data_IF_282863586718
#
_entry.id   IF_282863586718
#
_cell.length_a   1.000
_cell.length_b   1.000
_cell.length_c   1.000
_cell.angle_alpha   90.00
_cell.angle_beta   90.00
_cell.angle_gamma   90.00
#
_symmetry.space_group_name_H-M   'P 1'
#
loop_
_entity.id
_entity.type
_entity.pdbx_description
1 polymer ?
#
# COMPACT_ATOMS: atom_id res chain seq x y z
N UNK A 1 -79.57 -37.97 -32.35
CA UNK A 1 -78.23 -37.91 -33.73
C UNK A 1 -77.70 -36.87 -33.69
N UNK A 2 -78.50 -36.07 -34.02
CA UNK A 2 -77.55 -34.66 -33.41
C UNK A 2 -77.36 -33.90 -32.27
N UNK A 3 -77.91 -34.63 -31.61
CA UNK A 3 -77.52 -34.04 -30.19
C UNK A 3 -76.09 -34.83 -29.34
N UNK A 4 -75.82 -35.80 -29.83
CA UNK A 4 -74.30 -36.81 -29.73
C UNK A 4 -73.40 -36.33 -30.96
N UNK A 5 -73.85 -35.33 -31.73
CA UNK A 5 -72.94 -35.04 -32.87
C UNK A 5 -72.80 -33.30 -32.11
N UNK A 6 -73.43 -32.85 -31.76
CA UNK A 6 -72.90 -31.49 -30.98
C UNK A 6 -72.20 -31.36 -29.80
N UNK A 7 -72.87 -32.82 -28.97
CA UNK A 7 -71.65 -32.89 -27.67
C UNK A 7 -69.75 -33.16 -28.13
N UNK A 8 -70.40 -34.05 -29.54
CA UNK A 8 -68.71 -34.35 -30.11
C UNK A 8 -67.86 -33.21 -30.39
N UNK A 9 -68.85 -31.99 -31.09
CA UNK A 9 -68.21 -30.67 -31.45
C UNK A 9 -67.70 -29.97 -30.30
N UNK A 10 -68.62 -29.67 -28.91
CA UNK A 10 -68.20 -29.13 -27.80
C UNK A 10 -67.05 -29.96 -27.66
N UNK A 11 -67.03 -31.16 -27.12
CA UNK A 11 -65.52 -31.58 -27.04
C UNK A 11 -64.67 -31.64 -27.54
N UNK A 12 -64.56 -31.31 -29.33
CA UNK A 12 -63.54 -31.12 -29.86
C UNK A 12 -62.91 -29.80 -29.67
N UNK A 13 -64.18 -28.68 -29.40
CA UNK A 13 -64.11 -27.44 -29.36
C UNK A 13 -62.79 -27.04 -27.97
N UNK A 14 -63.51 -27.42 -27.14
CA UNK A 14 -62.50 -27.91 -26.02
C UNK A 14 -61.46 -28.20 -25.69
N UNK A 15 -61.42 -29.70 -26.44
CA UNK A 15 -59.92 -29.46 -26.60
C UNK A 15 -59.00 -29.08 -27.39
N UNK A 16 -59.50 -28.22 -27.99
CA UNK A 16 -58.65 -26.99 -28.69
C UNK A 16 -58.24 -25.84 -28.36
N UNK A 17 -59.29 -26.10 -27.13
CA UNK A 17 -59.16 -24.43 -26.37
C UNK A 17 -57.56 -24.61 -25.15
N UNK A 18 -57.77 -25.80 -24.61
CA UNK A 18 -56.75 -26.13 -24.12
C UNK A 18 -55.64 -26.31 -24.87
N UNK A 19 -55.35 -26.89 -25.80
CA UNK A 19 -54.31 -26.73 -26.88
C UNK A 19 -53.45 -25.43 -26.88
N UNK A 20 -54.36 -24.65 -27.33
CA UNK A 20 -54.27 -23.26 -27.36
C UNK A 20 -53.79 -22.72 -26.02
N UNK A 21 -54.59 -23.28 -25.13
CA UNK A 21 -54.03 -22.18 -23.79
C UNK A 21 -52.25 -22.53 -23.39
N UNK A 22 -52.39 -23.87 -23.53
CA UNK A 22 -50.91 -24.93 -22.79
C UNK A 22 -49.51 -23.87 -24.12
N UNK A 23 -50.11 -23.71 -25.03
CA UNK A 23 -49.35 -23.07 -26.10
C UNK A 23 -49.15 -21.69 -26.20
N UNK A 24 -50.25 -20.86 -25.55
CA UNK A 24 -50.00 -19.59 -24.97
C UNK A 24 -49.10 -19.45 -23.90
N UNK A 25 -48.98 -20.42 -22.78
CA UNK A 25 -48.62 -20.71 -21.57
C UNK A 25 -47.11 -20.58 -22.17
N UNK A 26 -46.91 -21.67 -22.96
CA UNK A 26 -45.42 -22.22 -23.41
C UNK A 26 -44.58 -20.86 -23.65
N UNK A 27 -45.65 -20.19 -25.07
CA UNK A 27 -45.43 -18.66 -25.37
C UNK A 27 -44.94 -17.51 -24.38
N UNK A 28 -45.30 -17.81 -22.89
CA UNK A 28 -45.80 -16.62 -22.16
C UNK A 28 -44.24 -16.77 -21.22
N UNK A 29 -44.04 -18.16 -21.11
CA UNK A 29 -42.90 -18.39 -20.37
C UNK A 29 -41.70 -18.44 -21.02
N UNK A 30 -41.56 -18.17 -22.49
CA UNK A 30 -40.75 -18.39 -23.21
C UNK A 30 -40.46 -16.92 -23.64
N UNK A 31 -41.39 -15.83 -23.44
CA UNK A 31 -41.05 -14.43 -23.27
C UNK A 31 -40.58 -13.85 -22.19
N UNK A 32 -40.46 -14.95 -21.14
CA UNK A 32 -40.04 -13.97 -19.60
C UNK A 32 -38.54 -14.75 -20.05
N UNK A 33 -38.49 -15.96 -20.43
CA UNK A 33 -36.59 -16.42 -20.28
C UNK A 33 -36.44 -15.16 -20.93
N UNK A 34 -37.13 -14.54 -22.20
CA UNK A 34 -36.31 -13.55 -23.24
C UNK A 34 -35.80 -12.41 -22.59
N UNK A 35 -36.75 -11.87 -21.56
CA UNK A 35 -37.00 -10.74 -20.61
C UNK A 35 -35.93 -10.70 -19.68
N UNK A 36 -35.97 -12.06 -18.85
CA UNK A 36 -34.38 -12.37 -18.14
C UNK A 36 -33.23 -12.29 -18.85
N UNK A 37 -33.54 -12.79 -20.30
CA UNK A 37 -31.90 -12.39 -20.98
C UNK A 37 -31.36 -11.33 -21.08
N UNK A 38 -32.72 -10.32 -21.43
CA UNK A 38 -32.52 -9.04 -21.73
C UNK A 38 -31.65 -8.24 -20.76
N UNK A 39 -32.55 -8.67 -19.44
CA UNK A 39 -31.94 -7.87 -18.10
C UNK A 39 -30.23 -7.82 -18.18
N UNK A 40 -30.35 -8.81 -17.70
CA UNK A 40 -28.72 -9.70 -17.74
C UNK A 40 -27.97 -8.69 -18.48
N UNK A 41 -27.98 -9.13 -19.64
CA UNK A 41 -27.27 -8.06 -21.13
C UNK A 41 -27.45 -6.48 -20.63
N UNK A 42 -28.74 -6.02 -20.22
CA UNK A 42 -28.25 -4.87 -19.89
C UNK A 42 -27.62 -4.16 -18.17
N UNK A 43 -27.69 -4.96 -17.80
CA UNK A 43 -26.76 -5.38 -16.53
C UNK A 43 -24.87 -5.30 -16.68
N UNK A 44 -24.89 -6.45 -18.08
CA UNK A 44 -23.35 -6.50 -18.57
C UNK A 44 -22.88 -5.03 -19.17
N UNK A 45 -24.20 -4.58 -19.81
CA UNK A 45 -23.57 -3.38 -20.56
C UNK A 45 -23.10 -2.07 -19.68
N UNK A 46 -23.88 -1.81 -18.84
CA UNK A 46 -23.69 -0.56 -17.74
C UNK A 46 -22.74 -1.57 -16.80
N UNK A 47 -22.11 -2.09 -16.48
CA UNK A 47 -20.88 -3.12 -16.05
C UNK A 47 -19.46 -2.58 -17.14
N UNK A 48 -20.09 -2.82 -18.14
CA UNK A 48 -18.64 -2.66 -18.92
C UNK A 48 -18.55 -0.52 -19.32
N UNK A 49 -19.62 -0.30 -18.78
CA UNK A 49 -19.41 0.91 -19.74
C UNK A 49 -18.63 2.05 -18.06
N UNK A 50 -19.09 1.44 -16.76
CA UNK A 50 -18.49 1.71 -15.54
C UNK A 50 -16.74 1.22 -15.61
N UNK A 51 -16.55 0.00 -16.01
CA UNK A 51 -15.26 -0.25 -15.84
C UNK A 51 -14.49 0.63 -16.99
N UNK A 52 -14.87 0.94 -18.33
CA UNK A 52 -14.54 2.33 -19.13
C UNK A 52 -14.38 3.30 -18.49
N UNK A 53 -15.06 3.77 -17.93
CA UNK A 53 -15.03 5.05 -17.15
C UNK A 53 -13.72 5.19 -16.18
N UNK A 54 -13.76 4.04 -15.45
CA UNK A 54 -12.95 3.63 -14.37
C UNK A 54 -11.32 3.63 -14.98
N UNK A 55 -11.07 3.02 -16.21
CA UNK A 55 -9.98 3.30 -17.27
C UNK A 55 -10.22 4.32 -17.36
N UNK A 56 -10.83 4.89 -17.87
CA UNK A 56 -10.76 6.84 -18.28
C UNK A 56 -9.85 7.55 -17.32
N UNK A 57 -10.54 6.94 -15.97
CA UNK A 57 -9.57 7.90 -14.68
C UNK A 57 -8.28 7.24 -14.35
N UNK A 58 -8.15 6.43 -14.35
CA UNK A 58 -6.72 5.83 -14.57
C UNK A 58 -6.03 6.44 -15.41
N UNK A 59 -6.35 6.14 -16.62
CA UNK A 59 -5.28 7.24 -17.76
C UNK A 59 -5.05 8.70 -17.17
N UNK A 60 -6.60 9.68 -17.18
CA UNK A 60 -6.03 10.57 -16.49
C UNK A 60 -4.97 11.10 -15.58
N UNK A 61 -5.23 10.50 -14.46
CA UNK A 61 -4.10 10.41 -13.16
C UNK A 61 -2.83 9.85 -13.61
N UNK A 62 -2.69 8.70 -14.50
CA UNK A 62 -1.27 8.71 -15.25
C UNK A 62 -0.84 10.00 -15.70
N UNK A 63 -1.81 10.25 -16.67
CA UNK A 63 -0.85 11.83 -17.70
C UNK A 63 -1.15 12.58 -16.46
N UNK A 64 -1.45 13.10 -15.56
CA UNK A 64 -1.44 13.87 -14.64
C UNK A 64 0.25 14.09 -13.88
N UNK A 65 0.55 12.79 -13.36
CA UNK A 65 1.94 12.14 -12.56
C UNK A 65 3.21 12.59 -13.55
N UNK A 66 2.79 11.74 -15.10
CA UNK A 66 3.38 12.41 -16.18
C UNK A 66 4.07 13.60 -16.13
N UNK A 67 3.24 14.60 -16.34
CA UNK A 67 3.61 16.20 -16.08
C UNK A 67 4.21 16.74 -15.32
N UNK A 68 3.89 16.41 -13.97
CA UNK A 68 4.68 16.35 -12.46
C UNK A 68 5.76 15.95 -12.81
N UNK A 69 6.06 14.49 -13.62
CA UNK A 69 7.73 14.02 -13.47
C UNK A 69 8.39 15.12 -14.51
N UNK A 70 7.63 15.08 -15.58
CA UNK A 70 8.00 16.57 -16.57
C UNK A 70 8.43 17.98 -15.71
N UNK A 71 7.92 17.84 -15.31
CA UNK A 71 7.83 19.27 -14.54
C UNK A 71 9.41 19.88 -13.59
N UNK A 72 9.07 18.41 -12.87
CA UNK A 72 10.36 18.36 -12.24
C UNK A 72 11.85 17.87 -12.76
N UNK A 73 11.93 17.27 -14.43
CA UNK A 73 12.24 17.00 -15.11
C UNK A 73 13.07 18.50 -15.53
N UNK A 74 12.08 19.14 -15.66
CA UNK A 74 12.59 20.52 -16.20
C UNK A 74 13.56 21.51 -15.53
N UNK A 75 12.90 21.38 -14.03
CA UNK A 75 13.44 22.36 -12.78
C UNK A 75 14.95 21.20 -12.72
N UNK A 76 15.15 20.54 -12.61
CA UNK A 76 16.70 19.81 -12.23
C UNK A 76 17.68 20.40 -13.94
N UNK A 77 16.86 20.25 -14.75
CA UNK A 77 17.80 20.56 -15.87
C UNK A 77 18.35 22.35 -15.70
N UNK A 78 17.36 23.30 -15.04
CA UNK A 78 17.48 24.66 -14.65
C UNK A 78 18.70 24.60 -13.93
N UNK A 79 18.29 24.17 -12.73
CA UNK A 79 19.19 23.63 -11.44
C UNK A 79 20.75 23.43 -11.99
N UNK A 80 21.07 22.67 -12.59
CA UNK A 80 21.94 21.87 -13.46
C UNK A 80 23.02 22.74 -14.15
N UNK A 81 21.96 23.46 -15.39
CA UNK A 81 22.71 24.82 -16.05
C UNK A 81 23.36 26.57 -14.81
N UNK A 82 22.28 26.63 -13.64
CA UNK A 82 22.43 27.44 -12.74
C UNK A 82 24.02 26.88 -12.35
N UNK A 83 24.08 25.66 -11.90
CA UNK A 83 25.34 25.01 -11.37
C UNK A 83 26.43 25.03 -12.17
N UNK A 84 26.64 24.95 -13.65
CA UNK A 84 27.66 25.23 -14.06
C UNK A 84 28.12 26.42 -14.66
N UNK A 85 27.10 27.34 -14.81
CA UNK A 85 27.29 28.86 -14.76
C UNK A 85 28.18 29.33 -13.80
N UNK A 86 27.84 29.00 -12.33
CA UNK A 86 28.67 29.02 -11.52
C UNK A 86 29.96 28.62 -11.02
N UNK A 87 29.98 27.65 -11.85
CA UNK A 87 31.50 26.85 -11.36
C UNK A 87 32.47 27.62 -12.80
N UNK A 88 31.80 28.04 -13.65
CA UNK A 88 32.34 28.80 -14.73
C UNK A 88 32.70 30.18 -14.14
N UNK A 89 32.14 30.79 -13.44
CA UNK A 89 32.18 32.29 -12.60
C UNK A 89 33.66 31.88 -11.67
N UNK A 90 33.16 30.56 -10.98
CA UNK A 90 34.44 30.65 -9.85
C UNK A 90 35.55 30.48 -11.07
N UNK A 91 35.74 29.53 -12.11
CA UNK A 91 36.90 29.56 -12.76
C UNK A 91 37.31 30.78 -13.50
N UNK A 92 36.76 31.91 -14.08
CA UNK A 92 37.38 32.71 -14.21
C UNK A 92 37.68 34.01 -12.99
N UNK A 93 37.11 33.40 -11.85
CA UNK A 93 37.54 34.83 -10.98
C UNK A 93 38.94 34.10 -10.55
N UNK A 94 39.02 32.15 -10.52
CA UNK A 94 40.48 31.85 -9.92
C UNK A 94 41.61 32.11 -11.22
N UNK A 95 41.55 32.87 -12.68
CA UNK A 95 42.27 33.05 -13.67
C UNK A 95 42.57 34.47 -13.21
N UNK A 96 41.68 34.96 -12.78
CA UNK A 96 42.32 36.78 -12.72
C UNK A 96 43.07 36.63 -11.03
N UNK A 97 42.67 36.32 -10.32
CA UNK A 97 43.69 35.70 -9.01
C UNK A 97 44.49 35.21 -9.26
N UNK A 98 45.27 34.35 -10.21
CA UNK A 98 46.32 33.86 -10.65
C UNK A 98 46.65 34.66 -11.54
N UNK A 99 46.34 35.55 -12.27
CA UNK A 99 47.17 36.88 -12.97
C UNK A 99 47.76 38.02 -12.33
N UNK A 100 47.02 38.04 -10.75
CA UNK A 100 47.55 39.20 -10.10
C UNK A 100 48.11 38.47 -8.95
N UNK A 101 48.29 37.34 -8.94
CA UNK A 101 49.07 36.93 -7.92
C UNK A 101 50.73 36.69 -8.79
N UNK A 102 50.72 36.35 -10.17
CA UNK A 102 52.09 36.07 -11.09
C UNK A 102 52.44 37.77 -11.06
N UNK A 103 50.95 38.71 -11.32
CA UNK A 103 52.02 40.15 -11.51
C UNK A 103 52.76 40.25 -9.95
N UNK A 104 52.16 40.15 -8.92
CA UNK A 104 53.15 40.66 -7.46
C UNK A 104 53.94 40.11 -7.36
N UNK A 105 54.00 38.42 -7.29
CA UNK A 105 55.01 38.14 -7.92
C UNK A 105 56.63 38.29 -8.79
N UNK A 106 56.36 39.03 -9.80
CA UNK A 106 57.28 39.61 -10.61
C UNK A 106 57.21 41.00 -10.21
N UNK A 107 56.77 41.76 -9.65
CA UNK A 107 56.98 42.77 -8.75
C UNK A 107 57.84 42.87 -8.15
N UNK A 108 57.76 41.75 -6.83
CA UNK A 108 58.34 41.71 -5.54
C UNK A 108 60.45 41.36 -6.18
N UNK A 109 60.15 40.02 -7.07
CA UNK A 109 61.51 39.64 -7.85
C UNK A 109 62.36 40.95 -8.27
N UNK A 110 61.46 42.06 -9.02
CA UNK A 110 62.64 43.08 -9.14
C UNK A 110 62.93 43.98 -8.45
N UNK A 111 61.85 44.24 -7.53
CA UNK A 111 62.59 44.60 -6.17
C UNK A 111 63.42 44.35 -5.65
N UNK A 112 63.47 42.55 -5.40
CA UNK A 112 64.73 41.90 -4.87
C UNK A 112 66.01 42.10 -6.15
N UNK A 113 66.08 41.88 -6.97
CA UNK A 113 67.27 42.01 -8.18
C UNK A 113 67.79 43.26 -8.01
N UNK A 114 67.19 44.36 -7.72
CA UNK A 114 67.31 45.50 -7.31
C UNK A 114 68.74 45.56 -6.11
N UNK A 115 68.74 44.41 -5.54
CA UNK A 115 69.67 44.45 -4.42
C UNK A 115 70.99 43.53 -5.10
N UNK A 116 71.99 44.54 -5.66
CA UNK A 116 73.22 44.12 -6.38
C UNK A 116 73.71 43.31 -4.99
N UNK A 117 73.89 41.53 -4.80
CA UNK A 117 74.99 41.25 -4.17
C UNK A 117 76.21 41.23 -4.57
N UNK A 118 76.94 41.67 -3.79
CA UNK A 118 78.49 41.88 -4.14
C UNK A 118 78.92 40.19 -4.76
N UNK A 119 80.10 39.77 -5.12
CA UNK A 119 80.55 38.45 -5.83
C UNK A 119 80.93 37.62 -4.58
N UNK A 120 80.62 36.45 -4.63
CA UNK A 120 81.08 36.14 -3.08
C UNK A 120 82.16 35.47 -3.28
N UNK A 121 82.93 35.42 -2.29
CA UNK A 121 84.70 35.05 -2.07
C UNK A 121 84.36 33.31 -2.44
N UNK A 122 84.89 32.99 -3.12
CA UNK A 122 85.24 31.51 -2.64
C UNK A 122 86.28 30.99 -1.55
N UNK A 123 84.84 29.64 -1.10
CA UNK A 123 85.54 29.24 0.09
C UNK A 123 85.74 27.46 0.15
N UNK A 124 86.87 27.23 0.15
CA UNK A 124 87.02 25.83 0.53
C UNK A 124 86.51 24.70 1.62
N UNK A 125 86.47 23.56 1.41
CA UNK A 125 85.96 22.70 2.25
C UNK A 125 86.26 22.71 3.88
N UNK A 126 86.07 22.67 5.04
CA UNK A 126 86.85 22.64 6.04
C UNK A 126 85.85 21.48 6.70
N UNK A 127 86.36 20.73 6.91
CA UNK A 127 85.45 19.31 7.52
C UNK A 127 85.92 19.50 8.96
N UNK A 128 84.91 19.41 9.61
CA UNK A 128 84.92 18.92 11.20
C UNK A 128 84.13 17.89 12.12
N UNK A 129 84.34 17.59 12.69
CA UNK A 129 83.71 15.97 13.22
C UNK A 129 82.87 16.60 14.62
N UNK A 130 81.71 15.78 14.61
CA UNK A 130 80.60 16.14 15.58
C UNK A 130 80.48 16.61 17.14
N UNK A 131 79.18 17.14 17.64
CA UNK A 131 79.17 16.73 18.64
C UNK A 131 77.46 17.06 19.41
N UNK A 132 76.34 16.58 19.22
CA UNK A 132 75.26 15.87 20.25
C UNK A 132 74.94 17.42 20.70
N UNK A 133 73.60 17.26 20.68
CA UNK A 133 72.97 18.00 21.15
C UNK A 133 71.17 18.15 20.50
N UNK A 134 70.62 17.06 20.95
CA UNK A 134 69.02 16.95 20.89
C UNK A 134 68.58 17.46 21.92
N UNK A 135 66.95 18.35 22.02
CA UNK A 135 66.70 18.70 22.83
C UNK A 135 65.00 19.28 22.91
N UNK A 136 64.38 18.00 23.50
CA UNK A 136 62.61 17.92 23.82
C UNK A 136 61.79 18.56 22.47
N UNK A 137 60.95 16.92 22.39
CA UNK A 137 59.80 17.27 21.90
C UNK A 137 58.62 16.59 22.62
N UNK A 138 57.74 17.18 23.17
CA UNK A 138 56.53 16.88 24.33
C UNK A 138 56.15 15.83 23.61
N UNK A 139 55.01 14.99 24.75
CA UNK A 139 54.28 14.10 25.42
C UNK A 139 52.94 14.41 24.75
N UNK A 140 51.94 13.39 24.80
CA UNK A 140 51.71 12.20 24.89
C UNK A 140 50.64 11.33 23.97
N UNK A 141 51.11 10.12 24.69
CA UNK A 141 49.77 8.95 25.11
C UNK A 141 48.79 9.13 24.10
N UNK A 142 47.80 7.86 24.13
CA UNK A 142 48.41 6.52 24.13
C UNK A 142 46.84 5.48 24.42
N UNK A 143 47.14 4.30 23.50
CA UNK A 143 45.27 3.54 23.26
C UNK A 143 45.86 2.15 23.57
N UNK A 144 44.67 1.76 24.34
CA UNK A 144 45.11 0.45 25.36
C UNK A 144 43.57 -0.50 24.85
N UNK A 145 43.74 -2.20 24.56
CA UNK A 145 42.63 -2.86 25.11
C UNK A 145 41.60 -3.10 24.03
N UNK A 146 41.44 -4.47 23.81
CA UNK A 146 41.12 -5.29 24.57
C UNK A 146 40.61 -6.50 24.10
N UNK A 147 40.51 -7.64 23.67
CA UNK A 147 39.70 -8.27 23.04
C UNK A 147 38.66 -9.36 24.54
N UNK A 148 37.60 -10.13 23.34
CA UNK A 148 36.60 -10.69 24.52
C UNK A 148 35.47 -11.31 24.02
N UNK A 149 35.45 -12.54 24.06
CA UNK A 149 34.29 -13.49 23.34
C UNK A 149 33.56 -14.56 24.26
N UNK A 150 32.26 -14.26 23.67
CA UNK A 150 31.50 -15.90 23.34
C UNK A 150 31.58 -16.68 24.58
N UNK A 151 30.16 -17.08 24.71
CA UNK A 151 29.92 -18.37 25.59
C UNK A 151 28.40 -18.79 26.72
N UNK A 152 27.47 -18.40 26.05
CA UNK A 152 25.96 -19.27 25.95
C UNK A 152 25.45 -19.89 27.61
N UNK A 153 24.25 -20.35 27.89
CA UNK A 153 23.46 -21.21 28.75
C UNK A 153 23.15 -20.66 29.79
N UNK A 154 21.57 -20.94 30.45
CA UNK A 154 21.64 -21.00 31.69
C UNK A 154 20.13 -20.80 31.71
N UNK A 155 18.59 -21.26 31.97
CA UNK A 155 17.49 -22.21 32.46
C UNK A 155 17.89 -22.80 33.33
N UNK A 156 16.88 -23.16 34.26
CA UNK A 156 15.32 -23.02 34.96
C UNK A 156 14.88 -22.02 36.08
N UNK A 157 13.48 -21.41 35.72
CA UNK A 157 12.59 -22.05 37.07
C UNK A 157 12.14 -21.63 38.41
N UNK A 158 11.62 -20.46 38.83
CA UNK A 158 11.05 -21.05 40.34
C UNK A 158 9.64 -20.40 40.11
N UNK A 159 8.13 -21.00 40.01
CA UNK A 159 7.40 -21.00 41.07
C UNK A 159 6.39 -19.65 41.85
N UNK A 160 5.00 -19.98 42.13
CA UNK A 160 3.96 -19.17 42.97
C UNK A 160 3.47 -17.70 41.69
N UNK A 161 2.06 -17.56 42.04
CA UNK A 161 0.70 -17.94 42.84
C UNK A 161 -0.32 -17.54 42.14
N UNK A 162 -1.24 -18.26 42.37
CA UNK A 162 -2.95 -17.82 42.31
C UNK A 162 -3.79 -17.89 43.72
N UNK A 163 -5.12 -17.48 43.81
CA UNK A 163 -5.74 -16.67 43.48
C UNK A 163 -6.34 -15.49 44.43
N UNK A 164 -7.57 -14.69 44.40
CA UNK A 164 -9.09 -15.10 44.54
C UNK A 164 -9.88 -14.57 43.81
N UNK A 165 -10.90 -14.88 44.05
CA UNK A 165 -12.47 -14.51 43.37
C UNK A 165 -12.94 -12.94 44.11
N UNK A 166 -14.40 -12.83 43.23
CA UNK A 166 -15.19 -11.99 44.22
C UNK A 166 -16.35 -11.20 43.05
N UNK A 167 -17.27 -11.59 43.02
CA UNK A 167 -18.56 -10.99 42.35
C UNK A 167 -19.60 -9.86 42.17
N UNK A 168 -19.87 -9.16 41.67
CA UNK A 168 -21.44 -8.58 42.27
C UNK A 168 -21.61 -8.08 40.48
N UNK A 169 -23.09 -8.29 40.70
CA UNK A 169 -24.07 -7.82 39.28
C UNK A 169 -24.64 -6.83 38.57
N UNK A 170 -25.12 -6.39 38.00
CA UNK A 170 -26.23 -6.04 37.37
C UNK A 170 -26.61 -5.69 36.01
N UNK A 171 -27.83 -6.14 35.07
CA UNK A 171 -28.36 -5.57 34.09
C UNK A 171 -27.17 -4.81 33.18
N UNK A 172 -27.79 -5.36 31.49
CA UNK A 172 -28.66 -5.95 30.55
C UNK A 172 -28.15 -5.59 29.50
N UNK A 173 -28.19 -6.29 28.06
CA UNK A 173 -29.75 -7.78 28.12
C UNK A 173 -29.10 -9.10 27.08
N UNK A 174 -29.90 -9.52 27.18
CA UNK A 174 -30.14 -10.80 26.04
C UNK A 174 -28.83 -11.12 25.18
N UNK A 175 -28.01 -12.33 25.84
CA UNK A 175 -26.60 -12.71 25.23
C UNK A 175 -26.92 -13.80 25.07
N UNK A 176 -26.42 -15.02 24.35
CA UNK A 176 -26.32 -16.36 24.32
C UNK A 176 -25.53 -16.82 24.95
N UNK A 177 -25.69 -18.58 25.65
CA UNK A 177 -25.22 -18.68 26.83
C UNK A 177 -23.67 -18.89 26.44
N UNK A 178 -22.66 -19.10 27.17
CA UNK A 178 -21.34 -19.15 27.03
C UNK A 178 -21.10 -20.95 26.79
N UNK A 179 -19.96 -21.39 26.23
CA UNK A 179 -19.61 -22.83 26.27
C UNK A 179 -20.07 -23.65 24.97
N UNK A 180 -21.12 -23.03 24.19
CA UNK A 180 -21.55 -23.60 22.91
C UNK A 180 -20.15 -23.33 22.16
N UNK A 181 -19.23 -23.76 21.22
CA UNK A 181 -18.35 -23.67 20.39
C UNK A 181 -18.86 -22.59 19.37
N UNK A 182 -18.85 -21.66 19.68
CA UNK A 182 -19.31 -20.67 19.03
C UNK A 182 -18.41 -20.30 17.33
N UNK A 183 -19.18 -20.85 16.58
CA UNK A 183 -18.30 -20.92 15.24
C UNK A 183 -18.44 -19.85 14.51
N UNK A 184 -17.59 -19.22 14.90
CA UNK A 184 -17.26 -17.85 14.47
C UNK A 184 -16.81 -17.92 12.80
N UNK A 185 -18.40 -17.02 12.41
CA UNK A 185 -18.07 -17.04 10.93
C UNK A 185 -18.39 -15.99 10.50
N UNK A 186 -17.35 -15.81 9.04
CA UNK A 186 -17.64 -14.30 8.02
C UNK A 186 -18.44 -13.89 7.33
N UNK A 187 -17.76 -13.20 6.30
CA UNK A 187 -18.48 -12.48 5.37
C UNK A 187 -18.29 -13.36 4.32
N UNK A 188 -17.47 -14.18 4.15
CA UNK A 188 -16.95 -14.92 2.87
C UNK A 188 -15.93 -14.47 2.01
N UNK A 189 -15.27 -13.46 1.96
CA UNK A 189 -14.49 -12.68 1.41
C UNK A 189 -12.87 -13.48 1.75
N UNK A 190 -12.23 -13.31 0.84
CA UNK A 190 -10.62 -13.29 0.96
C UNK A 190 -9.60 -11.94 0.84
N UNK A 191 -9.32 -12.06 1.79
CA UNK A 191 -8.25 -11.18 2.02
C UNK A 191 -6.92 -11.42 1.53
N UNK A 192 -6.25 -10.18 0.98
CA UNK A 192 -4.59 -10.00 1.00
C UNK A 192 -4.02 -9.18 2.02
N UNK A 193 -2.84 -9.64 2.03
CA UNK A 193 -2.70 -8.50 3.19
C UNK A 193 -1.64 -7.71 2.34
N UNK A 194 -1.61 -6.03 2.23
CA UNK A 194 -0.96 -5.16 2.60
C UNK A 194 -0.35 -3.99 3.08
N UNK A 195 0.18 -3.43 2.92
CA UNK A 195 1.10 -2.32 4.03
C UNK A 195 0.26 -1.43 4.58
N UNK A 196 -0.74 -1.02 3.80
CA UNK A 196 -2.10 -0.43 3.85
C UNK A 196 -3.32 -0.45 4.27
N UNK A 197 -4.02 -1.85 5.45
CA UNK A 197 -5.08 -2.54 5.74
C UNK A 197 -5.32 -4.21 4.50
N UNK A 198 -6.55 -3.82 4.28
CA UNK A 198 -6.55 -5.76 3.99
C UNK A 198 -7.47 -5.23 2.26
N UNK A 199 -6.74 -5.97 1.47
CA UNK A 199 -7.17 -5.72 -0.22
C UNK A 199 -8.43 -7.00 -0.26
N UNK A 200 -9.55 -7.11 -1.13
CA UNK A 200 -9.88 -8.22 -1.26
C UNK A 200 -9.37 -8.26 -2.43
N UNK A 201 -9.14 -9.90 -2.63
CA UNK A 201 -8.30 -10.46 -3.05
C UNK A 201 -9.40 -11.66 -3.91
N UNK A 202 -10.29 -11.99 -3.59
CA UNK A 202 -11.61 -12.73 -4.26
C UNK A 202 -13.07 -12.62 -3.03
N UNK A 203 -14.17 -13.05 -3.77
CA UNK A 203 -15.83 -12.85 -3.27
C UNK A 203 -15.71 -14.41 -2.91
N UNK A 204 -15.92 -15.46 -2.25
CA UNK A 204 -16.76 -17.05 -2.39
C UNK A 204 -18.54 -16.48 -2.83
N UNK A 205 -18.54 -17.33 -3.79
CA UNK A 205 -20.23 -17.73 -3.99
C UNK A 205 -21.00 -17.50 -3.05
N UNK A 206 -22.05 -17.27 -3.15
CA UNK A 206 -23.36 -17.45 -2.05
C UNK A 206 -23.20 -17.19 -0.87
N UNK A 207 -22.10 -16.09 -0.74
CA UNK A 207 -21.29 -15.38 0.55
C UNK A 207 -22.70 -13.88 1.10
N UNK A 208 -22.42 -13.52 2.68
CA UNK A 208 -23.16 -12.55 2.45
C UNK A 208 -22.42 -11.15 1.96
N UNK A 209 -20.82 -11.11 1.47
CA UNK A 209 -20.54 -10.25 0.92
C UNK A 209 -20.91 -10.27 -0.72
N UNK A 210 -20.71 -11.57 -0.88
CA UNK A 210 -21.23 -11.80 -2.43
C UNK A 210 -22.27 -11.26 -2.90
N UNK A 211 -23.50 -11.71 -1.90
CA UNK A 211 -24.94 -11.33 -1.93
C UNK A 211 -25.44 -9.76 -1.92
N UNK A 212 -24.52 -8.93 -0.91
CA UNK A 212 -24.56 -7.83 -0.86
C UNK A 212 -24.71 -7.15 -2.19
N UNK A 213 -23.38 -7.56 -2.90
CA UNK A 213 -22.89 -6.29 -4.38
C UNK A 213 -22.53 -5.08 -3.70
N UNK A 214 -21.94 -4.96 -2.94
CA UNK A 214 -21.61 -4.13 -2.13
C UNK A 214 -20.04 -3.68 -2.89
N UNK A 215 -19.40 -4.75 -2.27
CA UNK A 215 -18.10 -5.56 -2.02
C UNK A 215 -17.42 -6.28 -3.24
N UNK A 216 -16.27 -5.70 -4.43
CA UNK A 216 -15.72 -6.22 -5.33
C UNK A 216 -14.15 -6.33 -5.33
N UNK A 217 -13.84 -7.24 -5.45
CA UNK A 217 -12.42 -7.66 -5.85
C UNK A 217 -11.52 -6.40 -6.31
N UNK A 218 -10.50 -6.27 -5.61
CA UNK A 218 -9.62 -4.92 -5.59
C UNK A 218 -10.00 -3.82 -4.48
N UNK A 219 -11.58 -3.94 -4.22
CA UNK A 219 -11.97 -3.01 -2.85
C UNK A 219 -10.66 -2.92 -2.00
N UNK A 220 -9.92 -1.68 -1.14
CA UNK A 220 -9.09 -1.89 0.29
C UNK A 220 -9.88 -1.36 1.01
N UNK A 221 -10.31 -2.67 2.10
CA UNK A 221 -10.95 -1.93 3.58
C UNK A 221 -10.31 -1.24 4.44
N UNK A 222 -10.26 0.21 4.73
CA UNK A 222 -9.48 1.05 5.85
C UNK A 222 -9.97 0.92 6.62
N UNK A 223 -11.58 0.07 7.20
CA UNK A 223 -12.10 0.20 8.75
C UNK A 223 -12.94 -0.49 8.86
N UNK A 224 -13.01 -1.28 9.61
CA UNK A 224 -13.76 -2.40 10.32
C UNK A 224 -14.74 -1.47 11.80
N UNK A 225 -16.25 -1.82 11.46
CA UNK A 225 -17.43 -1.45 12.83
C UNK A 225 -16.79 0.25 13.46
N UNK A 226 -16.05 1.09 12.13
CA UNK A 226 -15.58 2.26 12.70
C UNK A 226 -14.37 2.75 13.34
N UNK A 227 -13.26 1.49 13.42
CA UNK A 227 -12.20 1.89 13.75
C UNK A 227 -10.95 1.52 12.74
N UNK A 228 -10.70 2.76 12.46
CA UNK A 228 -9.09 2.66 11.28
C UNK A 228 -8.40 1.31 11.32
N UNK A 229 -8.03 0.04 10.50
CA UNK A 229 -7.52 -0.90 10.45
C UNK A 229 -5.91 -0.75 9.32
N UNK A 230 -5.61 0.89 8.87
CA UNK A 230 -4.76 0.94 8.02
C UNK A 230 -3.23 0.41 8.80
N UNK A 231 -3.35 0.83 9.81
CA UNK A 231 -1.99 0.42 10.79
C UNK A 231 -1.74 -0.91 11.65
N UNK A 232 -3.70 -2.05 11.61
CA UNK A 232 -3.48 -3.18 12.14
C UNK A 232 -2.73 -4.17 11.32
N UNK A 233 -1.79 -5.53 12.15
CA UNK A 233 -1.50 -6.61 11.32
C UNK A 233 -2.92 -7.35 10.89
N UNK A 234 -2.50 -7.78 9.44
CA UNK A 234 -3.92 -8.10 8.81
C UNK A 234 -4.53 -9.26 9.40
N UNK A 235 -4.05 -9.99 10.24
CA UNK A 235 -4.56 -11.09 11.18
C UNK A 235 -5.31 -10.78 12.23
N UNK A 236 -4.97 -9.23 12.92
CA UNK A 236 -5.99 -8.64 13.96
C UNK A 236 -7.57 -8.38 12.90
N UNK A 237 -6.84 -7.27 11.83
CA UNK A 237 -8.23 -7.16 10.88
C UNK A 237 -9.08 -8.04 10.46
N UNK A 238 -8.50 -9.15 10.07
CA UNK A 238 -9.32 -10.20 9.55
C UNK A 238 -10.18 -11.00 11.03
N UNK A 239 -9.50 -11.03 12.50
CA UNK A 239 -10.12 -11.47 13.33
C UNK A 239 -11.36 -10.58 13.90
N UNK A 240 -11.30 -8.81 13.25
CA UNK A 240 -12.21 -8.42 13.68
C UNK A 240 -13.84 -8.12 12.55
N UNK A 241 -13.47 -9.01 11.36
CA UNK A 241 -14.68 -9.34 10.25
C UNK A 241 -14.87 -10.78 10.75
N UNK A 242 -14.75 -11.41 11.10
CA UNK A 242 -15.17 -13.05 11.90
C UNK A 242 -15.82 -12.56 13.02
N UNK A 243 -16.79 -13.34 13.55
CA UNK A 243 -17.34 -13.37 14.40
C UNK A 243 -18.69 -14.23 14.71
N UNK A 244 -19.37 -13.60 15.99
CA UNK A 244 -20.70 -14.58 15.96
C UNK A 244 -22.07 -14.52 15.10
N UNK A 245 -23.08 -15.42 14.70
CA UNK A 245 -23.21 -15.53 13.05
C UNK A 245 -24.48 -14.85 13.75
N UNK A 246 -25.01 -14.02 12.44
CA UNK A 246 -26.08 -13.38 12.47
C UNK A 246 -25.92 -11.87 12.99
N UNK A 247 -24.65 -11.78 13.61
CA UNK A 247 -24.37 -10.50 14.30
C UNK A 247 -23.86 -9.30 12.76
N UNK A 248 -23.94 -8.21 12.97
CA UNK A 248 -23.41 -6.83 11.71
C UNK A 248 -22.27 -6.65 12.10
N UNK A 249 -21.25 -6.24 10.65
CA UNK A 249 -19.64 -5.70 10.71
C UNK A 249 -20.44 -4.54 9.79
N UNK A 250 -19.73 -3.40 9.75
CA UNK A 250 -19.75 -2.33 8.95
C UNK A 250 -18.30 -1.95 8.79
N UNK A 251 -18.08 -2.13 7.38
CA UNK A 251 -16.64 -2.29 6.85
C UNK A 251 -16.83 -0.43 5.79
N UNK A 252 -15.26 0.01 6.47
CA UNK A 252 -14.98 1.05 5.22
C UNK A 252 -14.54 0.84 4.30
N UNK A 253 -14.74 0.81 3.23
CA UNK A 253 -14.04 0.44 1.94
C UNK A 253 -13.80 1.50 1.27
N UNK A 254 -12.43 1.76 0.72
CA UNK A 254 -11.60 2.56 0.21
C UNK A 254 -11.62 1.99 -1.45
N UNK A 255 -12.51 3.05 -2.51
CA UNK A 255 -12.18 2.29 -4.20
C UNK A 255 -12.23 3.91 -4.80
N UNK A 256 -11.30 4.06 -5.09
CA UNK A 256 -10.28 4.83 -5.94
C UNK A 256 -10.75 6.36 -5.05
N UNK A 257 -10.54 6.00 -3.98
CA UNK A 257 -10.14 7.25 -2.75
C UNK A 257 -11.41 7.81 -2.63
N UNK A 258 -12.39 7.26 -2.85
CA UNK A 258 -13.85 7.03 -2.06
C UNK A 258 -14.38 6.09 -1.35
N UNK A 259 -14.92 6.73 0.07
CA UNK A 259 -14.69 5.48 1.20
C UNK A 259 -16.25 6.00 1.18
N UNK A 260 -16.54 4.16 1.28
CA UNK A 260 -18.04 3.99 1.19
C UNK A 260 -18.04 3.29 2.25
N UNK A 261 -19.44 3.03 3.43
CA UNK A 261 -19.68 2.25 4.55
C UNK A 261 -20.46 1.30 3.77
N UNK A 262 -20.09 0.17 4.33
CA UNK A 262 -20.97 -1.08 3.51
C UNK A 262 -20.69 -1.66 5.45
N UNK A 263 -22.73 -2.26 5.14
CA UNK A 263 -22.88 -3.44 6.33
C UNK A 263 -23.21 -4.59 6.09
N UNK A 264 -22.75 -5.15 6.83
CA UNK A 264 -22.78 -6.95 6.34
C UNK A 264 -23.52 -7.91 7.52
N UNK A 265 -24.03 -8.94 7.29
CA UNK A 265 -24.66 -9.59 8.46
C UNK A 265 -23.56 -10.95 8.30
N UNK A 266 -22.59 -11.28 9.28
CA UNK A 266 -22.02 -12.58 9.46
C UNK A 266 -22.71 -13.70 9.32
N UNK A 267 -22.39 -14.34 8.19
CA UNK A 267 -23.44 -15.40 8.25
C UNK A 267 -22.65 -16.66 7.31
N UNK A 268 -20.74 -16.74 6.82
CA UNK A 268 -20.58 -17.71 6.21
C UNK A 268 -19.47 -18.39 6.56
N UNK A 269 -19.21 -19.30 6.65
CA UNK A 269 -18.32 -20.65 7.43
C UNK A 269 -17.51 -21.51 6.34
N UNK A 270 -16.09 -21.57 6.31
CA UNK A 270 -15.82 -22.76 5.53
C UNK A 270 -15.92 -24.26 5.65
N UNK A 271 -16.85 -24.28 6.90
CA UNK A 271 -17.44 -25.93 7.15
C UNK A 271 -19.06 -25.95 6.88
N UNK A 272 -19.20 -24.90 6.75
CA UNK A 272 -20.78 -24.80 5.67
C UNK A 272 -20.87 -25.10 4.15
N UNK A 273 -19.81 -25.89 3.32
CA UNK A 273 -20.01 -25.80 2.05
C UNK A 273 -19.68 -27.80 2.11
#
# INVERSE_FOLDING_TARGET
QEQVAMETKMKNLDDRVDQISSSNLEATAALEAIRYKYNEFVTLANDVNAMKEETNNLIKEGTCKIKEISTVLDQMQELKREMNMRDDTLDIRLRELKVQLKEYISSKRKELDGISTPPRPAFTPIKRQGATGEFQGSTPLGVHQGSGSDGTAGKPSLRAQSPPEGSTRKSESSRPPPDSPHQDVGIGVKFSATGEGLLVADLVPHSAAAHSGEIFVGDRVISIDGQDISFLPSSEAVRKIIGPPNSLVSLGINRNGQVKHVKLVRGWSPSAQ
#
